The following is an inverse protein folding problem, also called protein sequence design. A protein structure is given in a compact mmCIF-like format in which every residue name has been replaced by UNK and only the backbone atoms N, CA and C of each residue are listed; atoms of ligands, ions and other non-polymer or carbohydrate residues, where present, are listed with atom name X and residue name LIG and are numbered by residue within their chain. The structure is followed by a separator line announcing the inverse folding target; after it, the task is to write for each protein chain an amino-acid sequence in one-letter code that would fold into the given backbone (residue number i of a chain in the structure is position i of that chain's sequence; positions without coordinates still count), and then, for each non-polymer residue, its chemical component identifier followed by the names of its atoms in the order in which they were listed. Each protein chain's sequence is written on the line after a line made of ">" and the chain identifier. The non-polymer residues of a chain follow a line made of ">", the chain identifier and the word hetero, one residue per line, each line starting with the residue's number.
data_IF_776860916984
#
_entry.id   IF_776860916984
#
_cell.length_a   1.000
_cell.length_b   1.000
_cell.length_c   1.000
_cell.angle_alpha   90.00
_cell.angle_beta   90.00
_cell.angle_gamma   90.00
#
_symmetry.space_group_name_H-M   'P 1'
#
loop_
_entity.id
_entity.type
_entity.pdbx_description
1 polymer ?
#
# COMPACT_ATOMS: atom_id res chain seq x y z
N UNK A 1 4.76 3.85 16.39
CA UNK A 1 3.63 4.99 15.72
C UNK A 1 3.24 4.41 14.66
N UNK A 2 1.82 4.20 15.52
CA UNK A 2 0.54 3.46 14.23
C UNK A 2 -0.18 4.17 13.77
N UNK A 3 -0.86 4.04 12.48
CA UNK A 3 -1.77 5.00 11.79
C UNK A 3 -3.25 5.13 12.86
N UNK A 4 -3.88 5.87 13.11
CA UNK A 4 -4.91 5.89 13.05
C UNK A 4 -5.83 4.76 12.84
N UNK A 5 -6.61 4.44 13.89
CA UNK A 5 -7.79 2.86 13.62
C UNK A 5 -8.32 3.11 12.52
N UNK A 6 -8.52 2.30 11.51
CA UNK A 6 -9.40 2.11 10.08
C UNK A 6 -9.10 2.74 9.20
N UNK A 7 -7.81 2.99 9.36
CA UNK A 7 -7.29 3.81 7.95
C UNK A 7 -7.02 2.90 6.67
N UNK A 8 -7.96 3.13 5.41
CA UNK A 8 -7.24 3.08 3.85
C UNK A 8 -6.96 3.86 3.56
N UNK A 9 -5.84 3.15 2.59
CA UNK A 9 -5.04 3.89 1.57
C UNK A 9 -4.73 3.34 0.09
N UNK A 10 -5.31 4.07 -0.78
CA UNK A 10 -4.80 3.70 -2.24
C UNK A 10 -3.88 4.17 -2.87
N UNK A 11 -3.21 2.93 -3.11
CA UNK A 11 -1.61 2.98 -3.72
C UNK A 11 -1.74 2.33 -5.27
N UNK A 12 -1.15 3.29 -6.21
CA UNK A 12 -0.90 3.07 -7.53
C UNK A 12 0.91 3.02 -7.92
N UNK A 13 0.58 2.01 -9.05
CA UNK A 13 1.90 1.19 -9.20
C UNK A 13 2.41 0.47 -8.36
N UNK A 14 1.54 -0.14 -7.56
CA UNK A 14 2.04 -0.94 -6.20
C UNK A 14 2.86 -2.35 -6.24
N UNK A 15 3.10 -2.37 -7.77
CA UNK A 15 3.36 -3.74 -7.79
C UNK A 15 4.85 -4.02 -8.28
N UNK A 16 6.02 -2.50 -8.05
CA UNK A 16 7.13 -2.64 -8.06
C UNK A 16 7.67 -1.41 -7.46
N UNK A 17 9.08 -1.51 -7.22
CA UNK A 17 9.83 0.10 -6.42
C UNK A 17 9.31 1.31 -5.73
N UNK A 18 9.09 2.22 -5.69
CA UNK A 18 8.72 3.42 -4.62
C UNK A 18 7.40 2.79 -4.08
N UNK A 19 5.92 2.62 -5.38
CA UNK A 19 4.60 2.05 -4.70
C UNK A 19 4.69 0.89 -4.27
N UNK A 20 5.52 -0.22 -4.30
CA UNK A 20 5.23 -1.60 -3.31
C UNK A 20 6.05 -0.77 -2.09
N UNK A 21 7.18 -0.24 -2.01
CA UNK A 21 7.82 0.26 -0.81
C UNK A 21 6.60 1.38 0.18
N UNK A 22 5.93 1.94 -0.25
CA UNK A 22 4.81 2.90 0.24
C UNK A 22 3.75 1.80 0.64
N UNK A 23 3.36 1.29 0.00
CA UNK A 23 2.21 -0.10 0.51
C UNK A 23 2.68 -0.52 1.97
N UNK A 24 3.59 -0.95 1.52
CA UNK A 24 3.89 -2.27 2.85
C UNK A 24 4.37 -1.46 4.19
N UNK A 25 5.09 -0.09 3.85
CA UNK A 25 5.56 0.79 5.12
C UNK A 25 4.01 0.90 5.49
N UNK A 26 3.16 1.96 4.76
CA UNK A 26 1.61 1.88 5.38
C UNK A 26 1.04 1.29 5.88
N UNK A 27 1.05 -0.13 5.09
CA UNK A 27 0.42 -1.46 6.02
C UNK A 27 0.99 -2.03 7.43
N UNK A 28 2.30 -2.05 7.41
CA UNK A 28 3.24 -1.92 8.77
C UNK A 28 2.48 -0.61 9.82
N UNK A 29 2.00 0.30 9.43
CA UNK A 29 1.83 1.53 10.24
C UNK A 29 0.18 0.90 10.56
N UNK A 30 -0.45 0.37 10.11
CA UNK A 30 -1.73 -0.53 10.34
C UNK A 30 -3.42 0.20 9.39
N UNK A 31 -2.74 0.70 8.20
CA UNK A 31 -3.20 0.54 7.27
C UNK A 31 -3.87 -0.67 6.32
N UNK A 32 -5.07 -0.48 6.14
CA UNK A 32 -5.73 -1.39 5.08
C UNK A 32 -5.32 -0.89 3.65
N UNK A 33 -4.93 -1.51 2.88
CA UNK A 33 -4.34 -1.26 1.85
C UNK A 33 -4.84 -1.57 0.39
N UNK A 34 -5.21 -0.62 -0.45
CA UNK A 34 -6.19 -0.75 -1.99
C UNK A 34 -4.86 -0.49 -2.87
N UNK A 35 -4.18 -1.76 -3.30
CA UNK A 35 -3.10 -1.88 -4.55
C UNK A 35 -3.18 -1.65 -5.64
N UNK A 36 -3.48 -1.29 -6.93
CA UNK A 36 -3.47 -1.19 -7.99
C UNK A 36 -2.31 -1.15 -9.09
N UNK A 37 -1.85 -1.43 -10.24
CA UNK A 37 -1.21 -2.11 -11.11
C UNK A 37 -1.80 -2.36 -12.43
N UNK A 38 -0.75 -1.90 -13.24
CA UNK A 38 -1.41 -2.57 -14.79
C UNK A 38 -1.54 -3.88 -15.18
N UNK A 39 -0.49 -5.01 -14.68
CA UNK A 39 -0.30 -5.73 -14.65
C UNK A 39 -0.52 -6.82 -13.21
N UNK A 40 -1.83 -7.76 -13.23
CA UNK A 40 -1.96 -8.46 -12.18
C UNK A 40 -0.66 -9.34 -11.71
N UNK A 41 0.04 -9.90 -12.60
CA UNK A 41 1.38 -10.84 -12.08
C UNK A 41 2.36 -9.80 -12.71
N UNK A 42 3.55 -10.11 -10.79
CA UNK A 42 4.78 -9.08 -11.01
C UNK A 42 5.43 -9.05 -11.85
#
# INVERSE_FOLDING_TARGET
>A
MTLGKDRIALVTGASRGIGRAAALALARKGAHIIATARTQAG
#
